data_IF_369020139828
#
_entry.id   IF_369020139828
#
_cell.length_a   1.000
_cell.length_b   1.000
_cell.length_c   1.000
_cell.angle_alpha   90.00
_cell.angle_beta   90.00
_cell.angle_gamma   90.00
#
_symmetry.space_group_name_H-M   'P 1'
#
loop_
_entity.id
_entity.type
_entity.pdbx_description
1 polymer ?
#
# COMPACT_ATOMS: atom_id res chain seq x y z
N UNK A 1 31.84 28.24 31.26
CA UNK A 1 30.80 26.92 30.89
C UNK A 1 29.92 26.90 29.42
N UNK A 2 30.52 26.54 28.53
CA UNK A 2 29.72 26.34 27.26
C UNK A 2 28.33 25.59 27.44
N UNK A 3 27.29 25.94 26.88
CA UNK A 3 26.30 25.03 26.88
C UNK A 3 25.61 25.52 25.69
N UNK A 4 26.58 25.01 25.09
CA UNK A 4 25.96 24.61 23.37
C UNK A 4 24.87 23.48 23.44
N UNK A 5 24.00 23.93 24.04
CA UNK A 5 22.91 22.49 23.77
C UNK A 5 22.40 22.36 22.03
N UNK A 6 23.18 22.12 21.65
CA UNK A 6 23.02 21.60 19.99
C UNK A 6 22.15 20.59 20.30
N UNK A 7 20.99 21.03 19.96
CA UNK A 7 19.10 20.50 19.75
C UNK A 7 19.83 19.62 18.64
N UNK A 8 20.24 19.01 17.98
CA UNK A 8 20.67 18.00 16.88
C UNK A 8 19.33 18.18 15.99
N UNK A 9 19.21 18.73 15.63
CA UNK A 9 17.73 18.99 14.51
C UNK A 9 17.79 17.39 13.35
N UNK A 10 17.82 16.61 14.02
CA UNK A 10 18.16 15.35 13.41
C UNK A 10 16.08 15.37 12.52
N UNK A 11 15.42 16.49 12.22
CA UNK A 11 14.18 15.91 11.39
C UNK A 11 14.04 16.40 10.04
N UNK A 12 15.09 17.15 9.17
CA UNK A 12 15.31 17.95 8.10
C UNK A 12 16.07 16.24 7.37
N UNK A 13 15.79 15.91 6.94
CA UNK A 13 16.14 14.76 6.19
C UNK A 13 15.90 15.64 4.65
N UNK A 14 16.38 16.08 3.81
CA UNK A 14 16.08 16.72 2.94
C UNK A 14 14.89 16.11 1.94
N UNK A 15 14.12 16.31 1.28
CA UNK A 15 12.96 15.91 0.23
C UNK A 15 13.96 15.00 -1.09
N UNK A 16 14.85 15.34 -0.96
CA UNK A 16 15.45 14.53 -1.60
C UNK A 16 16.24 13.03 -1.53
N UNK A 17 15.61 12.64 -0.56
CA UNK A 17 16.33 10.97 -0.26
C UNK A 17 15.01 10.25 0.16
N UNK A 18 13.83 10.48 -0.19
CA UNK A 18 12.59 9.41 -0.33
C UNK A 18 12.35 8.82 -1.46
N UNK A 19 12.39 7.26 -0.87
CA UNK A 19 12.35 6.67 -2.37
C UNK A 19 10.85 6.22 -2.34
N UNK A 20 10.14 6.76 -3.54
CA UNK A 20 8.86 6.28 -4.24
C UNK A 20 8.55 4.85 -4.50
N UNK A 21 7.04 3.85 -3.87
CA UNK A 21 7.11 2.56 -4.81
C UNK A 21 6.02 2.83 -5.26
N UNK A 22 5.37 2.47 -6.16
CA UNK A 22 4.08 2.37 -6.91
C UNK A 22 3.60 0.91 -7.40
N UNK A 23 2.75 -0.14 -6.75
CA UNK A 23 2.61 -0.93 -7.25
C UNK A 23 1.28 -0.77 -7.88
N UNK A 24 1.19 -1.56 -8.72
CA UNK A 24 -0.14 -1.49 -9.95
C UNK A 24 -0.43 -3.15 -9.89
N UNK A 25 -1.58 -3.52 -10.02
CA UNK A 25 -2.12 -4.43 -10.34
C UNK A 25 -3.06 -4.24 -11.11
N UNK A 26 -3.38 -5.45 -12.08
CA UNK A 26 -4.54 -5.27 -12.81
C UNK A 26 -6.00 -6.33 -12.31
N UNK A 27 -7.03 -5.33 -12.29
CA UNK A 27 -8.09 -5.92 -11.56
C UNK A 27 -9.33 -6.43 -12.85
N UNK A 28 -9.02 -6.81 -13.44
CA UNK A 28 -9.91 -6.92 -14.77
C UNK A 28 -10.18 -8.27 -14.52
N UNK A 29 -11.12 -9.09 -15.17
CA UNK A 29 -11.60 -10.42 -14.68
C UNK A 29 -10.85 -11.73 -15.26
N UNK A 30 -9.99 -11.40 -15.96
CA UNK A 30 -9.10 -12.73 -16.40
C UNK A 30 -7.71 -12.88 -15.39
N UNK A 31 -7.88 -11.62 -14.73
CA UNK A 31 -6.58 -11.91 -13.43
C UNK A 31 -7.48 -12.93 -12.27
N UNK A 32 -9.26 -12.71 -12.05
CA UNK A 32 -9.14 -13.75 -11.10
C UNK A 32 -9.61 -15.21 -11.69
N UNK A 33 -8.99 -15.74 -13.41
CA UNK A 33 -8.65 -16.99 -13.96
C UNK A 33 -7.95 -17.85 -12.97
N UNK A 34 -8.30 -18.77 -12.53
CA UNK A 34 -7.91 -20.22 -11.81
C UNK A 34 -7.96 -20.09 -10.19
N UNK A 35 -9.10 -19.14 -10.08
CA UNK A 35 -9.77 -19.51 -8.42
C UNK A 35 -8.64 -18.83 -7.62
N UNK A 36 -8.63 -19.71 -6.62
CA UNK A 36 -7.78 -19.76 -5.41
C UNK A 36 -6.50 -19.12 -5.52
N UNK A 37 -5.75 -19.64 -6.99
CA UNK A 37 -4.26 -19.58 -7.15
C UNK A 37 -4.39 -18.60 -8.34
N UNK A 38 -5.16 -17.80 -9.01
CA UNK A 38 -5.43 -16.86 -9.80
C UNK A 38 -4.02 -15.52 -9.46
N UNK A 39 -3.85 -15.44 -11.18
CA UNK A 39 -2.81 -14.37 -10.94
C UNK A 39 -2.54 -13.42 -9.96
N UNK A 40 -3.89 -12.23 -10.03
CA UNK A 40 -4.35 -11.42 -9.10
C UNK A 40 -3.73 -11.79 -7.23
N UNK A 41 -4.05 -13.02 -6.75
CA UNK A 41 -3.77 -13.19 -5.96
C UNK A 41 -2.30 -13.33 -5.34
N UNK A 42 -1.68 -14.03 -6.73
CA UNK A 42 -0.17 -13.89 -6.91
C UNK A 42 0.03 -12.18 -6.52
N UNK A 43 -0.41 -11.69 -7.51
CA UNK A 43 0.39 -10.60 -7.53
C UNK A 43 0.14 -9.44 -6.00
N UNK A 44 -0.94 -9.44 -5.28
CA UNK A 44 -1.11 -8.97 -4.00
C UNK A 44 -0.08 -9.97 -3.33
N UNK A 45 0.20 -11.53 -3.19
CA UNK A 45 1.43 -11.96 -2.20
C UNK A 45 2.40 -11.56 -2.80
N UNK A 46 2.87 -11.11 -3.91
CA UNK A 46 4.23 -10.08 -3.88
C UNK A 46 4.40 -9.09 -3.42
N UNK A 47 3.12 -8.08 -3.80
CA UNK A 47 3.26 -6.48 -3.16
C UNK A 47 3.61 -6.87 -1.37
N UNK A 48 2.60 -7.60 -1.21
CA UNK A 48 2.64 -7.99 0.64
C UNK A 48 3.97 -8.48 0.94
N UNK A 49 4.75 -9.06 0.20
CA UNK A 49 6.02 -9.47 0.70
C UNK A 49 7.21 -8.55 0.56
N UNK A 50 6.58 -7.50 -0.03
CA UNK A 50 7.66 -6.95 -0.56
C UNK A 50 7.25 -5.62 0.63
N UNK A 51 6.25 -4.75 1.20
CA UNK A 51 5.67 -4.60 2.25
C UNK A 51 6.15 -5.28 3.65
N UNK A 52 6.43 -6.37 3.81
CA UNK A 52 7.02 -6.67 4.75
C UNK A 52 8.30 -6.52 4.77
N UNK A 53 9.24 -6.57 3.37
CA UNK A 53 10.66 -5.91 3.40
C UNK A 53 10.57 -5.30 3.88
N UNK A 54 10.11 -4.57 3.03
CA UNK A 54 10.43 -2.64 3.77
C UNK A 54 10.34 -2.22 5.32
N UNK A 55 9.07 -3.04 5.73
CA UNK A 55 8.70 -2.47 7.18
C UNK A 55 9.94 -2.96 8.16
N UNK A 56 9.98 -4.36 7.83
CA UNK A 56 11.58 -4.88 8.21
C UNK A 56 12.50 -4.37 8.29
N UNK A 57 13.21 -3.25 7.34
CA UNK A 57 14.61 -2.59 6.79
C UNK A 57 14.21 -1.41 7.81
N UNK A 58 13.28 -1.02 8.91
CA UNK A 58 13.39 0.33 9.82
C UNK A 58 13.49 1.63 8.78
N UNK A 59 13.45 1.43 7.37
CA UNK A 59 13.31 2.49 6.73
C UNK A 59 11.93 3.59 6.83
N UNK A 60 12.51 4.78 7.29
CA UNK A 60 11.03 5.41 7.53
C UNK A 60 11.15 6.81 6.51
N UNK A 61 12.12 6.48 5.43
CA UNK A 61 12.20 7.35 4.20
C UNK A 61 11.70 6.22 3.07
N UNK A 62 11.35 5.43 2.72
CA UNK A 62 10.21 4.45 1.90
C UNK A 62 8.91 5.07 1.95
N UNK A 63 7.96 5.18 0.62
CA UNK A 63 6.87 5.79 0.54
C UNK A 63 6.29 4.53 -0.24
N UNK A 64 5.42 4.04 -0.12
CA UNK A 64 5.12 3.06 -1.07
C UNK A 64 3.26 3.20 -1.19
N UNK A 65 2.45 3.08 -2.49
CA UNK A 65 1.21 3.17 -2.61
C UNK A 65 0.62 2.05 -3.60
N UNK A 66 -0.73 1.88 -3.64
CA UNK A 66 -0.87 0.32 -4.37
C UNK A 66 -2.31 0.65 -5.03
N UNK A 67 -2.05 0.96 -6.70
CA UNK A 67 -3.54 0.88 -7.18
C UNK A 67 -3.61 -0.33 -7.96
N UNK A 68 -4.97 -0.50 -8.34
CA UNK A 68 -5.74 -1.75 -8.86
C UNK A 68 -6.36 -0.67 -10.07
N UNK A 69 -6.17 -1.45 -11.34
CA UNK A 69 -6.68 -0.67 -12.26
C UNK A 69 -7.75 -2.16 -12.86
N UNK A 70 -8.56 -1.21 -13.99
CA UNK A 70 -9.66 -1.70 -14.53
C UNK A 70 -10.40 -2.32 -13.92
N UNK A 71 -10.97 -1.76 -12.66
CA UNK A 71 -12.04 -2.08 -11.91
C UNK A 71 -13.68 -1.63 -11.82
N UNK A 72 -14.12 -2.18 -11.73
CA UNK A 72 -16.01 -2.10 -11.89
C UNK A 72 -15.97 -0.77 -11.10
N UNK A 73 -15.80 -0.47 -10.29
CA UNK A 73 -15.99 0.71 -9.12
C UNK A 73 -14.57 1.59 -9.58
N UNK A 74 -14.61 3.15 -9.30
CA UNK A 74 -13.48 3.89 -8.65
C UNK A 74 -13.51 4.53 -7.47
N UNK A 75 -12.25 4.25 -6.77
CA UNK A 75 -12.23 4.72 -5.75
C UNK A 75 -10.71 5.44 -5.43
N UNK A 76 -10.63 6.87 -5.61
CA UNK A 76 -9.53 7.11 -5.51
C UNK A 76 -9.57 8.56 -4.42
N UNK A 77 -8.67 8.99 -4.35
CA UNK A 77 -8.50 10.40 -2.95
C UNK A 77 -9.23 11.07 -3.70
N UNK A 78 -8.68 11.51 -4.96
CA UNK A 78 -9.36 12.63 -5.82
C UNK A 78 -10.46 11.77 -6.28
N UNK A 79 -11.91 12.37 -6.01
CA UNK A 79 -12.91 11.51 -6.75
C UNK A 79 -12.96 12.36 -8.14
N UNK A 80 -12.79 11.08 -9.14
CA UNK A 80 -13.07 11.28 -10.66
C UNK A 80 -11.87 11.75 -11.30
N UNK A 81 -10.46 11.84 -10.45
CA UNK A 81 -9.38 11.76 -11.32
C UNK A 81 -9.17 10.16 -12.54
N UNK A 82 -9.62 9.18 -11.96
CA UNK A 82 -9.35 8.64 -12.59
C UNK A 82 -10.39 7.00 -12.84
N UNK A 83 -10.80 6.79 -13.83
CA UNK A 83 -12.08 5.86 -13.61
C UNK A 83 -11.54 4.35 -13.77
N UNK A 84 -12.07 3.37 -13.30
CA UNK A 84 -11.89 2.10 -13.36
C UNK A 84 -10.91 1.73 -12.47
N UNK A 85 -10.22 2.77 -11.18
CA UNK A 85 -9.28 2.80 -10.84
C UNK A 85 -9.67 2.62 -8.71
N UNK A 86 -8.88 1.50 -8.20
CA UNK A 86 -9.13 2.09 -6.84
C UNK A 86 -7.48 1.64 -6.08
N UNK A 87 -7.54 3.33 -5.54
CA UNK A 87 -6.35 3.38 -4.70
C UNK A 87 -6.67 2.54 -3.35
N UNK A 88 -5.97 1.39 -2.94
CA UNK A 88 -5.94 0.56 -1.54
C UNK A 88 -5.21 1.12 -0.96
N UNK A 89 -3.72 1.85 -1.01
CA UNK A 89 -3.37 2.48 -0.28
C UNK A 89 -2.69 3.72 -1.22
N UNK A 90 -2.65 5.01 -0.60
CA UNK A 90 -1.92 5.97 -0.79
C UNK A 90 -0.43 6.29 -0.78
N UNK A 91 0.20 7.17 -1.34
CA UNK A 91 1.73 7.65 -1.07
C UNK A 91 1.87 8.03 0.34
N UNK A 92 2.25 6.93 0.91
CA UNK A 92 2.25 7.86 2.41
C UNK A 92 2.36 9.48 2.97
N UNK A 93 1.58 9.72 3.83
CA UNK A 93 1.94 11.00 4.13
C UNK A 93 2.36 10.49 5.74
N UNK A 94 3.68 11.89 6.48
CA UNK A 94 3.86 11.22 7.47
C UNK A 94 3.51 10.85 8.42
N UNK A 95 2.06 11.51 8.60
CA UNK A 95 0.85 11.12 9.67
C UNK A 95 0.58 9.56 9.90
N UNK A 96 0.64 8.89 9.01
CA UNK A 96 0.31 7.26 8.81
C UNK A 96 1.17 6.31 9.66
N UNK A 97 2.42 6.76 9.98
CA UNK A 97 2.79 6.06 11.01
C UNK A 97 2.74 6.25 12.31
N UNK A 98 2.25 7.18 12.77
CA UNK A 98 1.38 7.47 13.83
C UNK A 98 0.51 7.11 14.45
N UNK A 99 -0.45 6.99 13.85
CA UNK A 99 -2.01 6.34 13.93
C UNK A 99 -2.17 5.20 13.55
N UNK A 100 -1.40 4.09 13.23
CA UNK A 100 -1.08 2.46 13.05
C UNK A 100 -1.55 2.12 12.29
N UNK A 101 -2.36 2.78 10.90
CA UNK A 101 -3.08 2.54 10.28
C UNK A 101 -1.54 1.59 9.11
N UNK A 102 -0.83 1.87 8.77
CA UNK A 102 0.15 0.95 8.32
C UNK A 102 -0.01 -0.70 8.40
N UNK A 103 -0.07 -1.18 10.02
CA UNK A 103 -0.15 -2.07 10.97
C UNK A 103 -1.36 -2.88 10.48
N UNK A 104 -2.51 -1.92 10.30
CA UNK A 104 -3.89 -2.33 10.06
C UNK A 104 -3.75 -2.46 8.62
N UNK A 105 -3.58 -2.18 7.48
CA UNK A 105 -3.33 -1.97 5.82
C UNK A 105 -2.26 -3.41 5.82
N UNK A 106 -1.18 -3.42 6.10
CA UNK A 106 -0.76 -5.29 5.99
C UNK A 106 -1.32 -6.40 6.33
N UNK A 107 -2.40 -5.70 8.25
CA UNK A 107 -3.09 -7.09 8.27
C UNK A 107 -4.17 -7.47 7.47
N UNK A 108 -4.91 -5.80 6.67
CA UNK A 108 -5.71 -6.61 5.91
C UNK A 108 -5.09 -7.54 4.25
N UNK A 109 -4.33 -7.29 4.08
CA UNK A 109 -3.22 -7.77 3.12
C UNK A 109 -3.18 -9.28 3.53
N UNK A 110 -2.59 -9.51 4.70
CA UNK A 110 -2.14 -10.70 5.66
C UNK A 110 -3.39 -11.53 5.20
N UNK A 111 -4.63 -11.01 5.84
CA UNK A 111 -6.05 -11.55 5.97
C UNK A 111 -6.16 -12.47 4.33
N UNK A 112 -6.29 -11.11 3.65
CA UNK A 112 -6.38 -11.61 1.94
C UNK A 112 -5.54 -12.62 1.88
N UNK A 113 -4.29 -12.84 1.72
CA UNK A 113 -3.31 -14.21 1.41
C UNK A 113 -3.54 -14.87 2.38
N UNK A 114 -4.12 -14.83 3.65
CA UNK A 114 -4.10 -16.14 4.39
C UNK A 114 -5.45 -17.17 4.21
N UNK A 115 -6.53 -16.21 3.99
CA UNK A 115 -7.98 -16.45 3.83
C UNK A 115 -8.19 -17.50 2.80
N UNK A 116 -7.75 -16.71 1.78
CA UNK A 116 -8.36 -16.80 0.45
C UNK A 116 -9.31 -15.86 -0.05
N UNK A 117 -9.35 -15.80 -1.31
CA UNK A 117 -10.55 -14.59 -1.68
C UNK A 117 -11.37 -14.58 -0.34
N UNK A 118 -11.69 -12.94 0.17
CA UNK A 118 -12.17 -13.13 1.39
C UNK A 118 -13.86 -13.18 1.30
N UNK A 119 -14.78 -13.80 1.50
CA UNK A 119 -16.49 -13.32 1.84
C UNK A 119 -16.87 -11.87 2.08
N UNK A 120 -15.28 -11.10 2.26
CA UNK A 120 -15.88 -9.62 2.32
C UNK A 120 -15.83 -8.71 1.00
N UNK A 121 -16.77 -8.03 0.76
CA UNK A 121 -16.72 -7.05 -0.29
C UNK A 121 -16.30 -6.61 -1.02
N UNK A 122 -14.77 -6.07 -0.68
CA UNK A 122 -14.07 -5.54 -1.17
C UNK A 122 -13.95 -6.53 -2.64
N UNK A 123 -13.36 -7.29 -2.82
CA UNK A 123 -13.28 -8.63 -4.25
C UNK A 123 -14.76 -8.00 -5.22
N UNK A 124 -15.71 -8.33 -4.49
CA UNK A 124 -17.17 -8.18 -5.48
C UNK A 124 -17.50 -6.86 -5.68
N UNK A 125 -16.86 -5.87 -4.95
CA UNK A 125 -16.75 -4.36 -5.59
C UNK A 125 -15.86 -3.99 -6.77
N UNK A 126 -14.43 -4.59 -6.77
CA UNK A 126 -13.85 -4.31 -8.02
C UNK A 126 -14.00 -4.87 -8.96
N UNK A 127 -15.20 -6.64 -9.02
CA UNK A 127 -15.68 -6.98 -10.18
C UNK A 127 -16.71 -6.76 -10.84
#
# INVERSE_FOLDING_TARGET
MDDDGEEYDYDTAPESNKKYTIFWIDGGANMFEGGDDCDFRRAIKAVFNQLLKIGCSGSRTHRYGLFIANTAKSETKSAGAVKHCVEWFDLKVRTDYESGEDQRRVCILKEFVDEGLPKYSIILSLV
#
